data_IF_584689347668
#
_entry.id   IF_584689347668
#
_cell.length_a   1.000
_cell.length_b   1.000
_cell.length_c   1.000
_cell.angle_alpha   90.00
_cell.angle_beta   90.00
_cell.angle_gamma   90.00
#
_symmetry.space_group_name_H-M   'P 1'
#
loop_
_entity.id
_entity.type
_entity.pdbx_description
1 polymer ?
#
# COMPACT_ATOMS: atom_id res chain seq x y z
N UNK A 1 -48.30 -36.55 -37.72
CA UNK A 1 -47.05 -37.54 -37.44
C UNK A 1 -46.51 -37.76 -38.94
N UNK A 2 -46.05 -36.78 -40.06
CA UNK A 2 -45.04 -37.15 -40.71
C UNK A 2 -44.05 -36.24 -40.43
N UNK A 3 -44.14 -35.39 -40.16
CA UNK A 3 -43.07 -34.12 -39.93
C UNK A 3 -42.18 -33.80 -39.22
N UNK A 4 -42.26 -35.11 -38.11
CA UNK A 4 -40.95 -35.17 -37.50
C UNK A 4 -40.62 -36.29 -36.99
N UNK A 5 -40.20 -36.95 -38.55
CA UNK A 5 -39.15 -37.99 -39.10
C UNK A 5 -38.18 -37.81 -39.81
N UNK A 6 -37.86 -36.51 -40.55
CA UNK A 6 -37.24 -36.27 -41.40
C UNK A 6 -35.93 -35.25 -40.86
N UNK A 7 -36.06 -34.92 -39.32
CA UNK A 7 -34.33 -33.94 -38.81
C UNK A 7 -33.94 -34.82 -37.67
N UNK A 8 -34.62 -35.97 -37.31
CA UNK A 8 -33.79 -36.90 -36.59
C UNK A 8 -32.94 -37.84 -37.95
N UNK A 9 -33.12 -38.43 -39.22
CA UNK A 9 -31.82 -38.66 -40.13
C UNK A 9 -31.11 -37.97 -40.48
N UNK A 10 -31.03 -36.13 -40.34
CA UNK A 10 -29.85 -35.53 -40.96
C UNK A 10 -28.90 -35.61 -39.65
N UNK A 11 -29.66 -35.53 -38.09
CA UNK A 11 -28.94 -35.48 -37.43
C UNK A 11 -27.77 -36.75 -36.66
N UNK A 12 -27.96 -37.98 -37.26
CA UNK A 12 -27.34 -38.96 -37.39
C UNK A 12 -26.69 -39.35 -38.18
N UNK A 13 -26.69 -38.92 -39.37
CA UNK A 13 -25.83 -38.37 -40.35
C UNK A 13 -24.64 -37.26 -40.24
N UNK A 14 -24.25 -36.50 -39.35
CA UNK A 14 -23.48 -35.27 -39.17
C UNK A 14 -22.61 -35.84 -37.87
N UNK A 15 -22.95 -37.15 -36.67
CA UNK A 15 -22.36 -37.41 -36.09
C UNK A 15 -21.39 -38.63 -36.58
N UNK A 16 -21.74 -39.57 -37.69
CA UNK A 16 -21.14 -40.27 -38.17
C UNK A 16 -19.97 -39.85 -39.46
N UNK A 17 -19.85 -38.64 -39.30
CA UNK A 17 -18.56 -38.45 -39.86
C UNK A 17 -17.47 -37.36 -39.40
N UNK A 18 -17.91 -37.21 -38.11
CA UNK A 18 -16.45 -36.82 -37.02
C UNK A 18 -15.68 -37.88 -36.38
N UNK A 19 -15.67 -39.46 -36.85
CA UNK A 19 -15.02 -39.89 -36.48
C UNK A 19 -14.20 -40.43 -37.34
N UNK A 20 -13.41 -39.97 -38.02
CA UNK A 20 -11.94 -39.94 -38.84
C UNK A 20 -10.80 -39.65 -38.28
N UNK A 21 -10.40 -40.83 -37.52
CA UNK A 21 -8.66 -40.91 -36.97
C UNK A 21 -8.23 -40.63 -37.87
N UNK A 22 -7.50 -39.05 -37.89
CA UNK A 22 -6.33 -38.52 -38.92
C UNK A 22 -5.33 -39.63 -37.98
N UNK A 23 -4.56 -39.97 -38.62
CA UNK A 23 -3.12 -40.73 -38.11
C UNK A 23 -2.34 -40.01 -37.32
N UNK A 24 -2.20 -40.90 -36.42
CA UNK A 24 -1.60 -39.96 -35.41
C UNK A 24 -0.03 -39.91 -36.02
N UNK A 25 0.30 -38.40 -36.71
CA UNK A 25 1.48 -38.30 -36.64
C UNK A 25 2.57 -38.40 -35.94
N UNK A 26 3.62 -39.79 -35.98
CA UNK A 26 3.92 -39.82 -35.02
C UNK A 26 5.23 -38.84 -35.07
N UNK A 27 5.04 -37.82 -34.16
CA UNK A 27 6.03 -36.53 -33.78
C UNK A 27 7.13 -37.52 -32.97
N UNK A 28 8.32 -37.50 -34.13
CA UNK A 28 9.55 -37.79 -33.29
C UNK A 28 9.61 -37.18 -31.87
N UNK A 29 10.05 -38.29 -31.15
CA UNK A 29 10.19 -38.18 -29.80
C UNK A 29 11.42 -36.98 -29.42
N UNK A 30 11.57 -36.16 -29.84
CA UNK A 30 12.68 -34.70 -29.50
C UNK A 30 13.43 -35.73 -28.40
N UNK A 31 15.11 -36.38 -29.05
CA UNK A 31 15.92 -36.30 -27.87
C UNK A 31 15.91 -35.76 -26.68
N UNK A 32 15.20 -36.73 -25.16
CA UNK A 32 14.73 -36.50 -23.95
C UNK A 32 15.93 -35.75 -23.47
N UNK A 33 16.03 -34.38 -23.74
CA UNK A 33 16.79 -33.24 -22.86
C UNK A 33 16.11 -33.28 -21.58
N UNK A 34 17.69 -33.71 -20.72
CA UNK A 34 17.42 -34.11 -19.35
C UNK A 34 16.72 -32.48 -19.03
N UNK A 35 15.44 -32.70 -18.54
CA UNK A 35 14.36 -31.76 -17.88
C UNK A 35 15.62 -30.93 -16.81
N UNK A 36 15.51 -29.22 -16.92
CA UNK A 36 16.24 -28.92 -16.76
C UNK A 36 15.63 -28.56 -15.04
N UNK A 37 15.93 -29.43 -13.79
CA UNK A 37 15.27 -30.09 -12.95
C UNK A 37 16.28 -29.92 -11.83
N UNK A 38 16.86 -29.48 -10.66
CA UNK A 38 17.29 -29.49 -9.65
C UNK A 38 16.17 -29.22 -7.96
N UNK A 39 17.23 -29.26 -6.84
CA UNK A 39 16.61 -28.78 -5.84
C UNK A 39 17.04 -27.16 -4.82
N UNK A 40 15.51 -26.74 -4.26
CA UNK A 40 16.65 -25.38 -3.67
C UNK A 40 16.13 -25.55 -2.33
N UNK A 41 16.63 -26.48 -1.58
CA UNK A 41 16.46 -26.73 -0.34
C UNK A 41 15.74 -28.20 0.18
N UNK A 42 15.82 -28.46 1.03
CA UNK A 42 15.52 -29.98 1.26
C UNK A 42 14.14 -30.96 1.01
N UNK A 43 13.38 -30.27 0.83
CA UNK A 43 12.28 -30.29 0.40
C UNK A 43 11.54 -29.85 -0.89
N UNK A 44 11.99 -28.53 -1.26
CA UNK A 44 11.96 -27.97 -2.72
C UNK A 44 12.74 -28.03 -3.75
N UNK A 45 12.25 -28.50 -4.63
CA UNK A 45 12.53 -29.15 -6.75
C UNK A 45 11.99 -27.55 -7.16
N UNK A 46 12.75 -27.59 -7.95
CA UNK A 46 12.65 -26.60 -9.01
C UNK A 46 12.93 -27.00 -10.28
N UNK A 47 11.85 -26.73 -11.68
CA UNK A 47 11.70 -27.31 -12.78
C UNK A 47 11.82 -25.95 -13.55
N UNK A 48 12.68 -25.88 -14.80
CA UNK A 48 12.81 -24.75 -16.02
C UNK A 48 12.02 -25.19 -16.65
N UNK A 49 11.25 -24.65 -17.31
CA UNK A 49 10.29 -24.67 -18.70
C UNK A 49 10.55 -24.16 -19.71
N UNK A 50 11.32 -24.33 -20.63
CA UNK A 50 12.07 -23.78 -22.03
C UNK A 50 11.19 -23.37 -22.82
N UNK A 51 10.97 -22.23 -23.47
CA UNK A 51 9.98 -21.90 -24.18
C UNK A 51 8.93 -20.79 -23.54
N UNK A 52 8.74 -21.00 -22.53
CA UNK A 52 7.88 -19.48 -21.21
C UNK A 52 8.79 -19.28 -20.19
N UNK A 53 9.74 -19.88 -20.17
CA UNK A 53 10.94 -18.86 -19.86
C UNK A 53 10.16 -18.91 -18.37
N UNK A 54 9.89 -20.06 -17.48
CA UNK A 54 9.33 -20.38 -16.22
C UNK A 54 9.79 -21.43 -15.55
N UNK A 55 9.93 -20.95 -14.25
CA UNK A 55 10.97 -21.55 -13.08
C UNK A 55 9.25 -21.70 -12.21
N UNK A 56 9.63 -23.22 -12.10
CA UNK A 56 8.06 -23.55 -11.34
C UNK A 56 8.86 -24.36 -10.10
N UNK A 57 8.51 -23.54 -8.67
CA UNK A 57 8.96 -24.30 -7.50
C UNK A 57 7.96 -24.88 -6.93
N UNK A 58 8.30 -26.55 -6.54
CA UNK A 58 7.17 -27.17 -5.98
C UNK A 58 7.98 -27.89 -4.28
N UNK A 59 6.97 -29.08 -3.78
CA UNK A 59 7.59 -28.99 -2.44
C UNK A 59 6.86 -28.50 -1.35
N UNK A 60 7.82 -28.72 -0.55
CA UNK A 60 7.52 -27.84 1.02
C UNK A 60 8.67 -27.47 1.36
N UNK A 61 8.42 -26.50 2.79
CA UNK A 61 9.48 -25.75 3.53
C UNK A 61 10.12 -24.69 2.42
N UNK A 62 11.35 -24.67 2.82
CA UNK A 62 11.62 -23.07 2.40
C UNK A 62 12.89 -23.26 0.92
N UNK A 63 12.58 -21.94 0.49
CA UNK A 63 13.42 -21.80 -0.55
C UNK A 63 15.10 -21.65 -0.88
N UNK A 64 16.10 -22.14 -0.50
CA UNK A 64 17.41 -21.68 -0.24
C UNK A 64 18.23 -21.75 -1.68
N UNK A 65 19.56 -20.94 -1.12
CA UNK A 65 19.92 -20.25 -2.13
C UNK A 65 21.26 -21.35 -2.72
N UNK A 66 21.51 -21.56 -2.08
CA UNK A 66 22.85 -22.77 -2.12
C UNK A 66 22.80 -24.31 -2.38
N UNK A 67 21.62 -24.36 -3.43
CA UNK A 67 21.71 -25.82 -3.87
C UNK A 67 21.00 -25.50 -5.65
N UNK A 68 21.57 -24.39 -6.19
CA UNK A 68 21.33 -24.13 -7.08
C UNK A 68 22.39 -24.76 -8.11
N UNK A 69 22.66 -26.09 -8.59
CA UNK A 69 23.58 -26.60 -9.64
C UNK A 69 23.10 -26.04 -10.84
N UNK A 70 23.07 -25.04 -11.28
CA UNK A 70 22.00 -24.52 -12.76
C UNK A 70 23.30 -24.68 -13.73
N UNK A 71 23.78 -25.53 -14.41
CA UNK A 71 24.12 -26.63 -15.31
C UNK A 71 24.05 -25.49 -17.08
N UNK A 72 22.59 -25.42 -16.77
CA UNK A 72 21.66 -25.50 -18.21
C UNK A 72 21.08 -24.05 -18.84
N UNK A 73 21.01 -23.04 -17.52
CA UNK A 73 20.42 -21.98 -17.62
C UNK A 73 20.70 -21.35 -16.67
N UNK A 74 20.84 -19.60 -16.50
CA UNK A 74 20.99 -18.33 -15.57
C UNK A 74 19.91 -18.24 -15.42
N UNK A 75 19.40 -18.24 -13.72
CA UNK A 75 18.62 -17.63 -13.05
C UNK A 75 18.00 -16.44 -13.47
N UNK A 76 19.39 -15.33 -13.42
CA UNK A 76 19.60 -14.34 -13.25
C UNK A 76 19.19 -13.45 -14.74
N UNK A 77 19.43 -13.87 -16.04
CA UNK A 77 18.97 -13.88 -17.56
C UNK A 77 17.96 -14.55 -18.25
N UNK A 78 17.61 -16.03 -17.55
CA UNK A 78 16.43 -16.71 -18.36
C UNK A 78 15.50 -17.14 -17.91
N UNK A 79 15.34 -16.55 -16.44
CA UNK A 79 13.99 -16.61 -15.90
C UNK A 79 13.12 -15.31 -16.07
N UNK A 80 11.97 -15.59 -16.37
CA UNK A 80 10.93 -14.17 -16.83
C UNK A 80 9.54 -14.59 -15.49
N UNK A 81 8.99 -15.97 -15.39
CA UNK A 81 8.11 -16.16 -14.21
C UNK A 81 8.55 -17.13 -13.58
N UNK A 82 8.09 -16.90 -12.33
CA UNK A 82 8.34 -17.67 -11.01
C UNK A 82 6.89 -18.43 -10.24
N UNK A 83 6.65 -19.68 -10.73
CA UNK A 83 5.67 -20.32 -9.77
C UNK A 83 5.87 -20.85 -8.51
N UNK A 84 5.39 -20.34 -7.74
CA UNK A 84 6.14 -20.88 -6.28
C UNK A 84 4.54 -21.86 -5.74
N UNK A 85 4.59 -23.52 -5.99
CA UNK A 85 3.52 -24.15 -5.66
C UNK A 85 2.81 -24.17 -3.66
N UNK A 86 1.56 -24.10 -3.23
CA UNK A 86 1.64 -24.22 -2.07
C UNK A 86 2.35 -25.68 -1.12
N UNK A 87 2.39 -25.23 0.36
CA UNK A 87 3.31 -25.84 0.63
C UNK A 87 4.87 -24.84 1.12
N UNK A 88 5.41 -24.32 0.09
CA UNK A 88 6.55 -23.60 0.18
C UNK A 88 5.86 -22.45 1.27
N UNK A 89 6.72 -22.27 2.07
CA UNK A 89 6.55 -21.97 3.27
C UNK A 89 7.36 -20.49 3.52
N UNK A 90 9.05 -20.09 3.14
CA UNK A 90 9.20 -19.26 2.96
C UNK A 90 10.63 -19.42 1.75
N UNK A 91 10.96 -17.76 1.74
CA UNK A 91 12.07 -17.48 0.75
C UNK A 91 13.54 -17.14 1.18
N UNK A 92 14.70 -18.01 1.09
CA UNK A 92 15.47 -17.16 1.79
C UNK A 92 16.23 -16.15 1.51
N UNK A 93 17.29 -15.55 2.64
CA UNK A 93 17.99 -14.28 1.90
C UNK A 93 18.54 -14.39 0.32
N UNK A 94 18.52 -13.79 -0.72
CA UNK A 94 19.02 -13.50 -1.71
C UNK A 94 18.68 -14.53 -2.73
N UNK A 95 17.88 -14.96 -2.68
CA UNK A 95 16.93 -16.36 -3.26
C UNK A 95 17.27 -16.08 -4.92
N UNK A 96 16.31 -14.87 -4.96
CA UNK A 96 16.14 -14.45 -6.72
C UNK A 96 17.09 -13.00 -6.75
N UNK A 97 17.71 -12.96 -6.48
CA UNK A 97 18.60 -11.71 -6.28
C UNK A 97 19.26 -11.82 -7.82
N UNK A 98 18.92 -10.31 -8.61
CA UNK A 98 19.89 -9.76 -9.75
C UNK A 98 18.93 -11.30 -10.93
N UNK A 99 18.11 -11.39 -10.89
CA UNK A 99 17.04 -12.20 -11.53
C UNK A 99 16.18 -10.71 -12.44
N UNK A 100 16.63 -10.10 -13.42
CA UNK A 100 17.40 -9.26 -14.16
C UNK A 100 15.75 -9.44 -15.31
N UNK A 101 15.72 -10.29 -15.88
CA UNK A 101 14.58 -11.26 -16.58
C UNK A 101 13.40 -11.14 -15.86
N UNK A 102 13.25 -11.08 -14.80
CA UNK A 102 12.26 -11.76 -14.03
C UNK A 102 10.86 -10.90 -13.90
N UNK A 103 10.04 -11.37 -14.60
CA UNK A 103 8.60 -10.21 -14.97
C UNK A 103 7.67 -10.28 -13.76
N UNK A 104 7.49 -11.57 -13.54
CA UNK A 104 6.55 -11.66 -12.50
C UNK A 104 6.49 -12.87 -11.86
N UNK A 105 6.07 -13.02 -10.68
CA UNK A 105 6.00 -13.86 -9.69
C UNK A 105 4.52 -14.60 -8.73
N UNK A 106 4.69 -15.16 -8.46
CA UNK A 106 3.40 -16.24 -7.80
C UNK A 106 3.55 -16.54 -6.78
N UNK A 107 3.52 -16.30 -5.49
CA UNK A 107 3.42 -16.80 -3.82
C UNK A 107 2.35 -17.10 -3.16
N UNK A 108 2.00 -17.94 -3.06
CA UNK A 108 1.11 -19.22 -2.62
C UNK A 108 0.66 -18.75 -1.33
N UNK A 109 -0.75 -19.07 -1.00
CA UNK A 109 -1.03 -18.96 0.55
C UNK A 109 -0.26 -19.14 1.44
N UNK A 110 0.13 -20.22 1.40
CA UNK A 110 1.11 -21.28 2.44
C UNK A 110 2.30 -20.05 2.68
N UNK A 111 2.55 -18.74 2.25
CA UNK A 111 3.63 -18.16 2.35
C UNK A 111 3.78 -17.20 3.37
N UNK A 112 5.18 -17.70 4.16
CA UNK A 112 5.14 -17.10 5.65
C UNK A 112 6.41 -16.05 5.77
N UNK A 113 6.99 -16.13 5.10
CA UNK A 113 8.31 -14.89 5.19
C UNK A 113 9.39 -14.97 4.18
N UNK A 114 9.26 -13.98 3.32
CA UNK A 114 10.56 -13.24 2.23
C UNK A 114 11.95 -12.41 2.91
N UNK A 115 12.76 -13.25 2.28
CA UNK A 115 14.12 -13.33 3.44
C UNK A 115 14.83 -11.82 2.77
N UNK A 116 16.18 -11.16 3.07
CA UNK A 116 16.21 -10.14 2.76
C UNK A 116 17.25 -10.01 1.55
N UNK A 117 17.00 -9.28 0.45
CA UNK A 117 17.66 -9.01 -0.83
C UNK A 117 16.49 -10.73 -1.82
N UNK A 118 15.55 -10.69 -1.29
CA UNK A 118 15.38 -11.84 -1.88
C UNK A 118 14.69 -11.87 -3.57
N UNK A 119 14.59 -10.33 -4.25
CA UNK A 119 14.05 -9.96 -5.00
C UNK A 119 14.84 -8.81 -5.37
N UNK A 120 16.46 -8.32 -4.61
CA UNK A 120 16.78 -6.93 -5.09
C UNK A 120 17.49 -7.23 -6.58
N UNK A 121 17.36 -5.82 -7.41
CA UNK A 121 17.85 -5.82 -8.80
C UNK A 121 17.28 -6.78 -9.59
N UNK A 122 15.77 -7.49 -9.75
CA UNK A 122 14.90 -7.54 -10.12
C UNK A 122 14.35 -6.83 -11.35
N UNK A 123 15.43 -6.04 -12.03
CA UNK A 123 14.84 -4.75 -13.40
C UNK A 123 13.47 -5.27 -14.07
N UNK A 124 13.21 -6.08 -14.30
CA UNK A 124 11.82 -5.95 -15.15
C UNK A 124 10.30 -6.80 -14.29
N UNK A 125 10.76 -6.99 -12.91
CA UNK A 125 10.00 -6.90 -12.03
C UNK A 125 8.67 -5.88 -12.36
N UNK A 126 7.40 -6.14 -12.21
CA UNK A 126 6.40 -5.21 -12.54
C UNK A 126 5.13 -4.69 -11.44
N UNK A 127 5.40 -6.54 -10.91
CA UNK A 127 4.03 -6.18 -9.93
C UNK A 127 4.37 -7.10 -8.97
N UNK A 128 4.06 -6.95 -7.33
CA UNK A 128 4.22 -7.45 -6.06
C UNK A 128 2.99 -8.20 -5.50
N UNK A 129 2.30 -8.78 -5.44
CA UNK A 129 1.38 -9.22 -4.66
C UNK A 129 1.43 -10.02 -3.14
N UNK A 130 1.81 -9.51 -2.07
CA UNK A 130 2.56 -10.01 -0.72
C UNK A 130 1.07 -10.86 0.04
N UNK A 131 1.11 -12.32 -0.24
CA UNK A 131 -0.22 -12.88 0.59
C UNK A 131 -0.71 -12.83 1.98
N UNK A 132 -1.63 -13.47 2.74
CA UNK A 132 -2.46 -12.88 3.50
C UNK A 132 -1.75 -13.44 4.74
N UNK A 133 -0.78 -14.88 4.54
CA UNK A 133 0.02 -14.90 5.62
C UNK A 133 1.35 -14.61 5.96
N UNK A 134 2.07 -13.89 5.08
CA UNK A 134 3.18 -13.47 5.12
C UNK A 134 3.86 -12.27 6.13
N UNK A 135 4.26 -12.59 7.25
CA UNK A 135 4.42 -12.04 8.86
C UNK A 135 5.55 -11.18 8.50
N UNK A 136 6.53 -11.24 7.98
CA UNK A 136 8.07 -10.71 7.93
C UNK A 136 8.66 -10.78 6.33
N UNK A 137 8.95 -9.80 5.85
CA UNK A 137 9.89 -9.58 5.05
C UNK A 137 11.46 -8.64 4.92
N UNK A 138 11.99 -9.15 4.62
CA UNK A 138 13.49 -9.20 4.95
C UNK A 138 13.74 -7.33 4.09
N UNK A 139 15.11 -7.37 4.83
CA UNK A 139 15.80 -5.73 4.37
C UNK A 139 15.96 -5.45 2.66
N UNK A 140 16.06 -4.87 2.02
CA UNK A 140 16.19 -4.47 0.36
C UNK A 140 15.34 -5.40 -0.32
N UNK A 141 14.50 -5.75 -0.13
CA UNK A 141 13.76 -7.13 -0.96
C UNK A 141 13.53 -6.93 -1.93
N UNK A 142 13.23 -5.97 -2.27
CA UNK A 142 12.43 -5.44 -3.58
C UNK A 142 13.79 -4.56 -4.03
N UNK A 143 14.16 -4.36 -3.97
CA UNK A 143 15.48 -2.99 -3.81
C UNK A 143 15.84 -2.97 -5.67
N UNK A 144 15.88 -1.89 -6.03
CA UNK A 144 16.64 -1.88 -6.88
C UNK A 144 16.14 -2.65 -8.53
N UNK A 145 14.03 -3.05 -8.15
CA UNK A 145 13.24 -2.96 -9.15
C UNK A 145 12.75 -2.38 -10.04
N UNK A 146 13.55 -1.61 -10.86
CA UNK A 146 12.96 -0.60 -11.59
C UNK A 146 11.79 -0.48 -12.56
N UNK A 147 11.22 -1.53 -12.78
CA UNK A 147 9.96 -1.79 -13.56
C UNK A 147 8.86 -2.25 -12.80
N UNK A 148 8.97 -2.14 -11.14
CA UNK A 148 7.60 -2.53 -10.49
C UNK A 148 7.09 -1.21 -10.49
N UNK A 149 5.64 -1.59 -10.73
CA UNK A 149 4.45 -0.41 -10.74
C UNK A 149 3.75 -0.70 -9.63
N UNK A 150 3.35 -1.83 -9.04
CA UNK A 150 2.52 -1.59 -7.94
C UNK A 150 3.07 -2.87 -6.86
N UNK A 151 3.15 -2.55 -5.22
CA UNK A 151 2.92 -3.54 -4.54
C UNK A 151 1.83 -3.83 -3.66
N UNK A 152 1.48 -4.61 -3.29
CA UNK A 152 0.06 -4.93 -2.91
C UNK A 152 0.34 -5.75 -1.55
N UNK A 153 -0.26 -5.30 -0.04
CA UNK A 153 0.28 -6.26 0.90
C UNK A 153 -1.58 -6.61 1.38
N UNK A 154 -0.97 -7.91 1.70
CA UNK A 154 -2.51 -8.73 2.64
C UNK A 154 -2.09 -9.53 3.82
N UNK A 155 -0.91 -9.12 4.33
CA UNK A 155 -0.72 -9.52 5.21
C UNK A 155 -0.53 -8.86 6.43
N UNK A 156 -0.46 -9.75 7.62
CA UNK A 156 -0.54 -8.91 9.17
C UNK A 156 1.03 -7.98 9.79
N UNK A 157 2.10 -7.37 8.19
CA UNK A 157 3.01 -7.16 8.30
C UNK A 157 3.14 -5.53 9.16
N UNK A 158 4.24 -6.02 10.02
CA UNK A 158 4.34 -4.80 11.02
C UNK A 158 5.13 -3.86 10.87
N UNK A 159 6.11 -4.17 9.77
CA UNK A 159 7.53 -3.19 9.44
C UNK A 159 7.66 -3.63 7.90
N UNK A 160 7.62 -2.21 7.57
CA UNK A 160 8.45 -2.46 5.99
C UNK A 160 9.83 -1.53 6.27
N UNK A 161 11.29 -2.41 6.32
CA UNK A 161 12.11 -3.37 6.21
C UNK A 161 13.16 -1.89 6.08
N UNK A 162 14.56 -1.79 6.28
CA UNK A 162 14.98 -0.78 5.53
C UNK A 162 15.16 -1.01 3.47
N UNK A 163 15.23 0.15 3.07
CA UNK A 163 15.29 -0.34 1.74
C UNK A 163 14.34 -1.16 0.72
N UNK A 164 13.31 -1.37 1.45
CA UNK A 164 12.39 -2.33 1.16
C UNK A 164 12.30 -2.20 -0.46
N UNK A 165 12.02 -0.89 -0.63
CA UNK A 165 11.44 -0.64 -2.47
C UNK A 165 12.83 0.71 -2.62
N UNK A 166 13.99 0.63 -2.02
CA UNK A 166 14.99 1.19 -3.11
C UNK A 166 15.19 1.41 -4.44
N UNK A 167 15.26 2.50 -4.76
CA UNK A 167 15.46 2.78 -6.08
C UNK A 167 14.42 2.02 -7.35
N UNK A 168 12.84 1.53 -6.69
CA UNK A 168 12.03 1.43 -7.40
C UNK A 168 11.64 2.75 -8.05
N UNK A 169 11.78 3.17 -9.37
CA UNK A 169 11.71 3.99 -10.29
C UNK A 169 10.43 4.41 -10.87
N UNK A 170 9.68 3.12 -10.45
CA UNK A 170 8.31 3.10 -11.42
C UNK A 170 7.41 2.74 -10.38
N UNK A 171 7.97 2.49 -9.27
CA UNK A 171 6.56 2.32 -8.40
C UNK A 171 5.52 3.57 -8.21
N UNK A 172 4.10 3.02 -8.56
CA UNK A 172 3.54 4.17 -8.78
C UNK A 172 2.33 4.11 -7.51
N UNK A 173 2.09 2.82 -7.35
CA UNK A 173 0.79 2.65 -6.15
C UNK A 173 1.48 1.70 -5.33
N UNK A 174 1.04 1.95 -3.50
CA UNK A 174 1.74 0.74 -2.36
C UNK A 174 0.28 0.48 -1.93
N UNK A 175 -0.13 -0.42 -1.79
CA UNK A 175 -1.65 -0.44 -0.44
C UNK A 175 -0.56 -1.24 0.33
N UNK A 176 -1.07 -0.53 1.45
CA UNK A 176 -0.33 -0.56 3.01
C UNK A 176 -1.64 -1.26 3.69
N UNK A 177 -0.92 -2.60 4.68
CA UNK A 177 -2.06 -3.08 5.41
C UNK A 177 -2.05 -2.24 6.97
N UNK A 178 -3.05 -1.76 7.62
CA UNK A 178 -3.45 -0.80 8.83
C UNK A 178 -2.64 -1.28 9.90
N UNK A 179 -1.75 -2.58 9.88
CA UNK A 179 -0.72 -3.31 10.94
C UNK A 179 0.39 -2.69 10.81
N UNK A 180 0.97 -2.27 9.79
CA UNK A 180 2.34 -1.67 10.01
C UNK A 180 2.36 -0.42 10.73
N UNK A 181 3.51 -0.51 11.78
CA UNK A 181 3.99 0.24 12.75
C UNK A 181 5.49 1.01 12.64
N UNK A 182 5.75 0.64 11.73
CA UNK A 182 7.19 1.21 11.27
C UNK A 182 7.25 1.03 9.57
N UNK A 183 8.20 2.41 9.07
CA UNK A 183 8.63 2.46 8.20
C UNK A 183 9.97 2.43 7.94
N UNK A 184 11.02 1.66 7.49
CA UNK A 184 12.46 1.41 7.85
C UNK A 184 13.40 2.66 6.74
N UNK A 185 14.44 2.82 7.27
CA UNK A 185 15.52 3.53 6.64
C UNK A 185 15.51 3.30 4.75
N UNK A 186 15.12 4.78 4.25
CA UNK A 186 15.41 4.51 2.45
C UNK A 186 14.09 3.40 2.41
N UNK A 187 13.07 3.36 2.65
CA UNK A 187 12.58 2.47 2.42
C UNK A 187 11.75 2.55 1.05
N UNK A 188 11.61 3.63 0.94
CA UNK A 188 10.90 4.20 -0.22
C UNK A 188 11.66 5.48 -1.14
N UNK A 189 12.76 5.11 -1.02
CA UNK A 189 13.95 6.05 -1.31
C UNK A 189 14.04 5.67 -2.92
N UNK A 190 13.98 7.28 -3.48
CA UNK A 190 14.07 6.78 -5.11
C UNK A 190 12.62 6.45 -5.85
N UNK A 191 11.59 6.19 -5.33
CA UNK A 191 10.43 5.59 -5.79
C UNK A 191 9.83 7.12 -6.62
N UNK A 192 10.59 7.60 -8.23
CA UNK A 192 9.75 8.47 -8.29
C UNK A 192 8.61 9.18 -8.84
N UNK A 193 8.09 7.50 -9.08
CA UNK A 193 6.89 7.67 -10.20
C UNK A 193 5.80 7.67 -8.68
N UNK A 194 6.02 7.15 -7.59
CA UNK A 194 5.02 7.15 -6.63
C UNK A 194 4.46 8.70 -6.56
N UNK A 195 3.09 8.59 -6.03
CA UNK A 195 2.41 10.16 -6.31
C UNK A 195 1.16 10.09 -5.85
N UNK A 196 0.52 8.97 -4.81
CA UNK A 196 0.16 8.88 -3.77
C UNK A 196 0.55 7.79 -2.34
N UNK A 197 0.58 7.77 -1.24
CA UNK A 197 0.67 7.00 -0.45
C UNK A 197 -0.16 7.37 0.94
N UNK A 198 -0.73 6.22 1.36
CA UNK A 198 -1.82 6.42 2.53
C UNK A 198 -0.80 5.88 3.39
N UNK A 199 -0.97 6.97 4.48
CA UNK A 199 0.18 6.33 5.82
C UNK A 199 -0.45 5.07 6.84
N UNK A 200 -0.48 3.91 7.38
CA UNK A 200 -0.96 3.71 8.00
C UNK A 200 -1.30 4.21 9.43
N UNK A 201 -2.80 4.16 10.42
CA UNK A 201 -3.21 5.19 11.22
C UNK A 201 -2.33 4.69 12.26
N UNK A 202 -1.90 3.73 12.45
CA UNK A 202 -1.07 2.83 13.42
C UNK A 202 0.57 2.61 13.57
N UNK A 203 0.83 3.95 12.14
CA UNK A 203 2.58 4.02 12.02
C UNK A 203 3.34 4.98 13.10
N UNK A 204 3.77 4.70 13.94
CA UNK A 204 4.66 5.34 15.04
C UNK A 204 6.05 5.64 14.63
N UNK A 205 6.69 5.05 13.64
CA UNK A 205 8.52 5.31 13.52
C UNK A 205 8.37 5.40 11.72
N UNK A 206 8.59 6.34 11.25
CA UNK A 206 9.38 6.43 9.95
C UNK A 206 11.02 6.88 9.84
N UNK A 207 11.72 5.68 9.36
CA UNK A 207 13.31 6.05 8.93
C UNK A 207 13.84 7.15 8.21
N UNK A 208 15.16 6.93 8.76
CA UNK A 208 16.02 8.58 7.91
C UNK A 208 15.26 8.22 6.21
N UNK A 209 15.65 9.46 5.65
CA UNK A 209 15.18 9.01 4.20
C UNK A 209 14.48 8.34 3.26
N UNK A 210 13.25 7.95 4.25
CA UNK A 210 12.31 7.06 4.04
C UNK A 210 11.73 7.07 2.51
N UNK A 211 11.57 8.57 2.47
CA UNK A 211 10.57 9.22 1.21
C UNK A 211 11.89 9.96 0.21
N UNK A 212 13.04 9.72 0.18
CA UNK A 212 13.73 10.49 -0.45
C UNK A 212 13.65 10.90 -2.42
N UNK A 213 13.79 11.74 -2.35
CA UNK A 213 13.21 11.41 -4.22
C UNK A 213 12.18 10.91 -5.05
N UNK A 214 11.17 10.74 -3.84
CA UNK A 214 9.50 10.56 -4.28
C UNK A 214 9.28 12.19 -4.99
N UNK A 215 9.68 11.86 -6.07
CA UNK A 215 9.62 13.70 -6.91
C UNK A 215 8.00 13.85 -7.55
N UNK A 216 7.49 12.68 -7.29
CA UNK A 216 5.83 13.19 -7.62
C UNK A 216 5.03 13.02 -6.68
N UNK A 217 5.41 12.63 -5.36
CA UNK A 217 4.67 12.60 -4.20
C UNK A 217 3.75 14.06 -4.11
N UNK A 218 2.74 13.93 -4.45
CA UNK A 218 2.26 15.15 -4.14
C UNK A 218 1.74 15.53 -2.77
N UNK A 219 0.81 14.76 -1.98
CA UNK A 219 0.58 14.47 -0.58
C UNK A 219 0.73 13.83 0.30
N UNK A 220 0.91 13.89 1.70
CA UNK A 220 1.38 12.84 2.90
C UNK A 220 0.87 13.42 4.24
N UNK A 221 0.39 12.26 4.49
CA UNK A 221 -0.52 12.62 6.15
C UNK A 221 0.44 12.11 6.75
N UNK A 222 0.82 12.51 7.72
CA UNK A 222 1.68 12.16 9.14
C UNK A 222 0.36 11.60 10.22
N UNK A 223 0.36 10.34 10.23
CA UNK A 223 -0.70 9.90 11.43
C UNK A 223 -0.48 10.63 12.65
N UNK A 224 -1.10 10.35 14.00
CA UNK A 224 -0.99 10.75 15.13
C UNK A 224 0.27 10.20 16.18
N UNK A 225 0.53 8.84 15.57
CA UNK A 225 1.68 8.22 16.23
C UNK A 225 3.14 8.80 15.51
N UNK A 226 3.22 9.42 14.93
CA UNK A 226 4.56 10.07 14.62
C UNK A 226 4.47 10.84 15.23
N UNK A 227 5.61 11.23 16.07
CA UNK A 227 6.25 12.02 17.08
C UNK A 227 7.30 13.01 16.62
N UNK A 228 8.03 12.53 15.39
CA UNK A 228 9.40 13.03 15.03
C UNK A 228 9.62 13.20 13.12
N UNK A 229 9.97 14.19 12.37
CA UNK A 229 10.81 13.55 11.21
C UNK A 229 12.61 13.61 11.32
N UNK A 230 12.54 12.35 10.33
CA UNK A 230 14.00 12.09 10.67
C UNK A 230 14.40 13.13 9.31
N UNK A 231 15.92 13.14 9.19
CA UNK A 231 16.70 13.28 8.56
C UNK A 231 16.60 13.12 7.28
N UNK A 232 16.60 14.11 6.54
CA UNK A 232 16.02 13.65 4.77
C UNK A 232 14.85 13.07 4.30
N UNK A 233 13.75 12.94 5.13
CA UNK A 233 12.97 11.92 5.15
C UNK A 233 12.08 11.95 3.73
N UNK A 234 11.68 13.46 3.30
CA UNK A 234 11.47 13.78 2.35
C UNK A 234 12.12 14.78 1.23
N UNK A 235 13.73 14.65 1.51
CA UNK A 235 14.34 15.04 0.60
C UNK A 235 14.43 15.05 -1.12
N UNK A 236 14.27 15.72 -1.90
CA UNK A 236 14.10 15.61 -3.30
C UNK A 236 12.91 15.29 -3.42
N UNK A 237 11.56 14.91 -2.92
CA UNK A 237 10.19 15.25 -3.16
C UNK A 237 9.97 16.85 -3.99
N UNK A 238 10.30 16.64 -4.86
CA UNK A 238 9.96 18.14 -5.73
C UNK A 238 8.47 18.47 -6.53
N UNK A 239 7.41 17.21 -6.06
CA UNK A 239 6.04 17.24 -6.22
C UNK A 239 5.25 17.58 -5.51
N UNK A 240 5.99 17.38 -3.83
CA UNK A 240 4.99 17.84 -2.59
C UNK A 240 4.49 19.05 -2.55
N UNK A 241 3.33 18.88 -2.93
CA UNK A 241 2.26 20.61 -2.31
C UNK A 241 1.75 20.66 -1.02
N UNK A 242 1.19 19.42 -0.10
CA UNK A 242 1.06 19.65 0.85
C UNK A 242 1.97 18.49 2.03
N UNK A 243 1.56 18.84 3.13
CA UNK A 243 2.09 17.85 3.86
C UNK A 243 1.27 18.43 5.63
N UNK A 244 0.14 17.11 6.15
CA UNK A 244 -0.61 17.07 6.77
C UNK A 244 0.11 16.48 8.20
N UNK A 245 0.25 17.26 9.20
CA UNK A 245 0.56 17.11 10.28
C UNK A 245 -0.56 16.60 11.66
N UNK A 246 -0.95 14.84 11.50
CA UNK A 246 -2.11 15.17 12.69
C UNK A 246 -1.60 15.24 13.94
N UNK A 247 -0.13 14.96 14.32
CA UNK A 247 0.67 14.89 15.72
C UNK A 247 0.35 16.56 16.02
N UNK A 248 0.17 17.18 16.88
CA UNK A 248 0.46 18.19 16.88
C UNK A 248 1.73 18.73 17.91
N UNK A 249 2.45 17.94 18.44
CA UNK A 249 3.15 17.86 19.03
C UNK A 249 4.66 16.96 18.41
N UNK A 250 4.44 17.24 17.05
CA UNK A 250 5.58 16.31 15.92
C UNK A 250 6.49 17.15 16.04
N UNK A 251 8.11 16.91 16.35
CA UNK A 251 9.07 17.43 16.24
C UNK A 251 9.83 17.78 14.84
N UNK A 252 9.15 18.75 14.54
CA UNK A 252 9.65 19.43 12.74
C UNK A 252 11.11 19.08 13.03
N UNK A 253 11.84 18.96 11.77
CA UNK A 253 13.08 19.22 10.96
C UNK A 253 14.27 20.68 11.38
N UNK A 254 15.35 20.48 11.85
CA UNK A 254 16.06 21.59 12.15
C UNK A 254 16.47 22.32 10.97
N UNK A 255 17.33 21.32 10.32
CA UNK A 255 17.72 21.60 8.94
C UNK A 255 18.20 20.91 7.73
N UNK A 256 18.59 20.75 6.66
CA UNK A 256 19.10 19.91 5.73
C UNK A 256 17.69 19.50 4.92
N UNK A 257 16.11 19.26 5.67
CA UNK A 257 14.63 18.30 4.83
C UNK A 257 14.36 19.83 5.31
N UNK A 258 14.56 21.23 4.57
CA UNK A 258 13.21 22.37 4.76
C UNK A 258 11.87 21.59 3.95
N UNK A 259 11.13 21.22 4.81
CA UNK A 259 9.81 21.56 4.27
C UNK A 259 9.30 22.58 3.18
N UNK A 260 9.13 22.46 1.84
CA UNK A 260 8.74 24.29 1.08
C UNK A 260 7.71 24.04 0.27
N UNK A 261 7.07 22.76 0.81
CA UNK A 261 5.32 22.99 0.55
C UNK A 261 4.05 23.86 1.60
N UNK A 262 2.94 23.68 0.81
CA UNK A 262 1.97 24.13 2.35
C UNK A 262 2.03 22.47 3.11
N UNK A 263 2.08 23.44 4.54
CA UNK A 263 1.77 22.74 5.77
C UNK A 263 0.84 22.56 6.49
N UNK A 264 -0.03 21.50 6.94
CA UNK A 264 -1.10 21.36 7.65
C UNK A 264 -1.43 20.89 8.94
N UNK A 265 -1.54 21.74 9.96
CA UNK A 265 -1.62 20.86 10.92
C UNK A 265 -2.37 21.79 12.27
N UNK A 266 -3.17 21.64 13.35
CA UNK A 266 -3.36 22.46 14.33
C UNK A 266 -2.83 23.38 14.59
N UNK A 267 -3.62 24.46 15.03
CA UNK A 267 -3.06 26.19 15.23
C UNK A 267 -1.71 26.20 16.64
N UNK A 268 -2.41 25.24 17.16
CA UNK A 268 -1.00 25.48 18.20
C UNK A 268 0.06 24.28 17.88
N UNK A 269 -0.12 24.07 17.26
CA UNK A 269 1.26 22.72 16.91
C UNK A 269 2.67 23.23 16.54
N UNK A 270 3.31 22.53 16.65
CA UNK A 270 4.79 22.60 15.95
C UNK A 270 4.62 22.79 14.75
N UNK A 271 4.28 22.46 13.73
CA UNK A 271 4.03 22.26 12.25
C UNK A 271 3.86 23.71 12.28
N UNK A 272 2.51 24.27 12.89
CA UNK A 272 2.30 25.58 12.75
C UNK A 272 3.02 26.58 13.05
N UNK A 273 4.15 26.22 14.23
CA UNK A 273 5.06 27.26 14.48
C UNK A 273 5.87 27.14 13.79
N UNK A 274 6.51 25.61 13.31
CA UNK A 274 7.70 25.30 12.33
C UNK A 274 7.00 26.48 10.74
N UNK A 275 5.99 26.23 10.29
CA UNK A 275 5.63 27.28 9.14
C UNK A 275 5.66 28.64 9.19
N UNK A 276 5.43 29.19 10.49
CA UNK A 276 5.60 30.23 10.97
C UNK A 276 7.00 30.87 10.65
N UNK A 277 8.04 30.33 11.28
CA UNK A 277 9.42 30.55 11.49
C UNK A 277 9.92 30.65 9.88
N UNK A 278 9.33 29.58 9.06
CA UNK A 278 9.93 29.21 7.77
C UNK A 278 9.25 29.86 6.36
N UNK A 279 7.99 31.12 6.61
CA UNK A 279 7.26 31.35 6.16
C UNK A 279 6.47 30.73 4.94
N UNK A 280 6.46 29.51 5.45
CA UNK A 280 5.32 28.58 4.83
C UNK A 280 3.48 28.99 4.76
N UNK A 281 3.36 28.70 3.67
CA UNK A 281 2.05 28.53 3.58
C UNK A 281 1.49 27.20 4.74
N UNK A 282 0.73 27.79 5.52
CA UNK A 282 0.28 27.37 6.48
C UNK A 282 -1.61 27.02 6.63
N UNK A 283 -2.09 25.81 6.56
CA UNK A 283 -3.46 25.86 6.61
C UNK A 283 -3.66 25.30 7.90
N UNK A 284 -5.03 25.59 8.83
CA UNK A 284 -5.66 25.09 9.76
C UNK A 284 -5.94 23.99 9.47
N UNK A 285 -5.83 22.78 10.63
CA UNK A 285 -6.96 21.71 10.99
C UNK A 285 -8.01 22.18 11.45
N UNK A 286 -9.02 21.84 11.20
CA UNK A 286 -9.90 21.99 12.25
C UNK A 286 -10.50 20.51 13.41
N UNK A 287 -10.32 21.17 14.24
CA UNK A 287 -10.64 20.47 15.06
C UNK A 287 -11.93 19.80 15.09
N UNK A 288 -12.70 18.33 15.24
CA UNK A 288 -13.72 18.06 15.39
C UNK A 288 -14.47 18.54 16.19
N UNK A 289 -15.36 19.35 15.97
CA UNK A 289 -16.68 20.06 16.89
C UNK A 289 -15.81 21.84 16.89
N UNK A 290 -14.53 21.83 16.82
CA UNK A 290 -14.16 23.70 16.45
C UNK A 290 -14.10 24.29 14.98
N UNK A 291 -15.14 24.77 14.56
CA UNK A 291 -15.77 24.51 13.46
C UNK A 291 -15.10 26.37 13.13
N UNK A 292 -14.86 27.45 13.97
CA UNK A 292 -14.25 28.90 13.62
C UNK A 292 -13.09 28.54 13.72
N UNK A 293 -12.35 27.26 14.18
CA UNK A 293 -10.56 26.94 14.14
C UNK A 293 -10.26 27.84 15.23
N UNK A 294 -10.59 28.31 16.44
CA UNK A 294 -9.60 29.23 17.45
C UNK A 294 -9.23 28.61 18.21
N UNK A 295 -9.35 26.63 18.60
CA UNK A 295 -9.14 25.79 19.23
C UNK A 295 -9.35 25.62 20.42
N UNK A 296 -11.28 25.85 20.52
CA UNK A 296 -11.94 25.57 21.85
C UNK A 296 -13.02 24.93 21.01
N UNK A 297 -13.55 24.05 21.92
CA UNK A 297 -15.22 23.57 20.97
C UNK A 297 -16.30 24.26 22.06
N UNK A 298 -16.82 25.48 21.48
CA UNK A 298 -18.21 25.91 22.08
C UNK A 298 -19.28 26.55 21.91
N UNK A 299 -19.83 27.16 21.90
CA UNK A 299 -21.33 27.50 21.63
C UNK A 299 -21.35 28.46 20.28
N UNK A 300 -20.05 29.07 20.09
CA UNK A 300 -19.92 29.78 18.93
C UNK A 300 -19.73 28.71 17.71
N UNK A 301 -19.05 27.39 17.92
CA UNK A 301 -18.93 26.31 16.69
C UNK A 301 -20.60 25.52 16.74
N UNK A 302 -21.08 25.47 17.19
CA UNK A 302 -22.55 25.03 17.82
C UNK A 302 -23.65 26.02 16.59
N UNK A 303 -22.95 27.52 17.38
CA UNK A 303 -24.35 28.14 16.38
C UNK A 303 -23.70 28.35 15.10
N UNK A 304 -22.96 28.17 14.42
CA UNK A 304 -21.85 28.53 13.13
C UNK A 304 -22.85 26.70 12.42
N UNK A 305 -22.69 25.52 13.00
CA UNK A 305 -23.67 24.53 12.48
C UNK A 305 -24.74 25.12 11.62
N UNK A 306 -25.62 25.24 13.63
CA UNK A 306 -26.85 25.71 13.18
C UNK A 306 -27.19 26.87 11.81
N UNK A 307 -26.12 27.91 11.77
CA UNK A 307 -26.63 28.70 10.87
C UNK A 307 -26.37 28.34 9.21
N UNK A 308 -25.61 27.19 9.06
CA UNK A 308 -25.29 26.81 8.06
C UNK A 308 -26.49 25.68 7.69
N UNK A 309 -27.09 25.11 8.88
CA UNK A 309 -27.86 24.13 8.91
C UNK A 309 -29.57 24.71 8.24
N UNK A 310 -29.76 26.07 8.67
CA UNK A 310 -30.89 26.53 8.34
C UNK A 310 -30.54 27.42 7.34
N UNK A 311 -29.42 27.76 6.79
CA UNK A 311 -29.60 28.10 5.54
C UNK A 311 -29.79 27.66 4.46
N UNK A 312 -29.27 26.14 4.81
CA UNK A 312 -29.52 25.05 3.93
C UNK A 312 -30.70 24.75 3.57
N UNK A 313 -31.35 24.80 4.91
CA UNK A 313 -33.34 24.27 5.26
C UNK A 313 -34.13 24.97 4.31
N UNK A 314 -33.64 26.87 3.76
CA UNK A 314 -34.18 27.94 3.06
C UNK A 314 -34.17 27.47 1.63
N UNK A 315 -32.99 26.46 1.26
CA UNK A 315 -33.02 26.45 0.28
C UNK A 315 -31.31 27.89 -0.75
N UNK A 316 -30.36 28.38 0.60
CA UNK A 316 -30.00 29.30 0.37
C UNK A 316 -28.03 28.10 0.19
N UNK A 317 -27.24 28.45 0.12
CA UNK A 317 -25.95 28.17 0.09
C UNK A 317 -25.44 27.69 1.27
N UNK A 318 -24.57 26.37 2.05
CA UNK A 318 -24.42 26.88 3.07
C UNK A 318 -23.40 27.63 3.45
N UNK A 319 -23.58 28.15 4.96
CA UNK A 319 -22.49 29.30 5.08
C UNK A 319 -21.03 28.81 5.41
N UNK A 320 -20.94 27.19 5.63
CA UNK A 320 -19.79 26.69 6.05
C UNK A 320 -18.98 26.08 5.08
N UNK A 321 -17.80 26.19 4.84
CA UNK A 321 -17.25 25.57 3.77
C UNK A 321 -16.66 23.79 3.93
N UNK A 322 -16.40 23.34 2.93
CA UNK A 322 -16.24 21.85 2.78
C UNK A 322 -15.47 21.51 3.92
N UNK A 323 -14.55 22.11 4.74
CA UNK A 323 -13.42 21.63 5.83
C UNK A 323 -14.69 21.36 7.24
N UNK A 324 -15.45 23.17 7.13
CA UNK A 324 -16.11 23.35 8.34
C UNK A 324 -17.30 22.18 8.77
N UNK A 325 -17.95 21.71 7.40
CA UNK A 325 -18.82 20.57 7.33
C UNK A 325 -18.39 19.47 7.99
N UNK A 326 -17.18 18.95 7.31
CA UNK A 326 -16.60 17.74 7.94
C UNK A 326 -15.69 17.67 9.75
N UNK A 327 -15.28 18.66 9.84
CA UNK A 327 -15.26 19.40 11.15
C UNK A 327 -16.56 19.59 12.21
N UNK A 328 -17.56 19.66 11.46
CA UNK A 328 -19.17 20.03 11.84
C UNK A 328 -19.83 18.73 12.05
N UNK A 329 -19.82 17.39 11.18
CA UNK A 329 -20.26 16.20 11.04
C UNK A 329 -19.92 15.58 12.42
N UNK A 330 -19.94 15.69 13.76
CA UNK A 330 -18.91 14.94 14.47
C UNK A 330 -19.78 13.82 15.06
N UNK A 331 -20.94 12.97 14.29
CA UNK A 331 -21.64 12.37 14.80
C UNK A 331 -21.47 11.09 13.29
N UNK A 332 -20.58 11.44 12.51
CA UNK A 332 -20.56 10.41 11.11
C UNK A 332 -21.48 10.57 10.26
N UNK A 333 -22.68 10.83 10.48
CA UNK A 333 -23.50 10.28 9.43
C UNK A 333 -23.66 11.09 7.82
N UNK A 334 -22.74 11.68 7.96
CA UNK A 334 -22.21 12.57 6.69
C UNK A 334 -23.19 13.65 6.64
N UNK A 335 -23.69 13.92 7.46
CA UNK A 335 -24.95 15.11 7.32
C UNK A 335 -24.60 15.91 8.07
N UNK A 336 -24.45 17.73 8.31
CA UNK A 336 -24.03 18.50 8.91
C UNK A 336 -25.60 19.26 9.42
N UNK A 337 -26.07 19.02 10.76
CA UNK A 337 -27.81 19.21 11.23
C UNK A 337 -27.69 19.44 12.10
N UNK A 338 -28.70 20.28 12.64
CA UNK A 338 -29.26 20.47 14.25
C UNK A 338 -28.58 19.51 15.32
N UNK A 339 -28.59 18.01 15.08
CA UNK A 339 -28.23 17.47 15.92
C UNK A 339 -26.55 17.25 16.24
N UNK A 340 -25.59 17.34 15.16
CA UNK A 340 -24.35 17.89 15.20
C UNK A 340 -24.07 19.06 16.14
N UNK A 341 -24.91 20.26 15.87
CA UNK A 341 -24.62 21.00 16.74
C UNK A 341 -25.02 21.11 18.24
N UNK A 342 -26.19 20.42 18.75
CA UNK A 342 -26.66 19.69 19.53
C UNK A 342 -25.73 19.01 20.48
N UNK A 343 -24.44 18.36 19.73
CA UNK A 343 -23.36 17.20 20.44
C UNK A 343 -22.66 18.41 20.53
N UNK A 344 -22.05 18.76 20.00
CA UNK A 344 -20.93 20.27 20.14
C UNK A 344 -21.43 20.93 21.52
N UNK A 345 -22.59 21.29 22.32
CA UNK A 345 -23.28 22.35 22.89
C UNK A 345 -22.98 21.18 23.78
N UNK A 346 -23.29 20.01 24.23
CA UNK A 346 -23.41 18.51 25.02
C UNK A 346 -21.74 18.74 25.25
N UNK A 347 -20.71 18.76 24.21
CA UNK A 347 -19.59 18.42 24.67
C UNK A 347 -18.93 19.48 25.48
N UNK A 348 -19.33 21.09 24.97
CA UNK A 348 -19.27 22.29 25.64
C UNK A 348 -19.70 22.17 27.11
N UNK A 349 -21.18 21.64 27.21
CA UNK A 349 -21.28 21.95 28.59
C UNK A 349 -20.52 20.90 29.25
N UNK A 350 -20.25 19.85 28.64
CA UNK A 350 -19.59 18.46 29.41
C UNK A 350 -18.52 18.81 30.37
N UNK A 351 -17.45 19.21 29.39
CA UNK A 351 -16.09 19.96 29.50
C UNK A 351 -16.06 21.11 30.48
N UNK A 352 -17.24 21.56 30.62
CA UNK A 352 -17.39 23.28 31.64
C UNK A 352 -17.82 22.71 32.83
N UNK A 353 -18.22 21.11 33.22
CA UNK A 353 -18.75 21.03 34.19
C UNK A 353 -17.29 19.57 35.11
N UNK A 354 -17.41 19.18 34.39
CA UNK A 354 -16.45 17.58 35.18
C UNK A 354 -15.27 18.24 34.65
N UNK A 355 -14.32 17.73 35.52
CA UNK A 355 -12.46 18.05 35.82
C UNK A 355 -11.53 17.06 34.69
N UNK A 356 -12.44 16.20 34.22
CA UNK A 356 -11.65 15.47 33.23
C UNK A 356 -12.23 15.04 31.76
N UNK A 357 -11.71 15.01 30.72
CA UNK A 357 -12.19 15.40 29.37
C UNK A 357 -13.07 13.78 28.78
N UNK A 358 -13.86 14.06 28.49
CA UNK A 358 -14.63 12.81 28.11
C UNK A 358 -14.54 12.70 26.51
N UNK A 359 -14.36 11.65 25.81
CA UNK A 359 -14.04 10.78 24.41
C UNK A 359 -15.56 11.16 23.56
N UNK A 360 -15.21 11.85 22.50
CA UNK A 360 -16.64 12.09 21.75
C UNK A 360 -17.43 11.00 21.61
N UNK A 361 -16.88 9.56 21.24
CA UNK A 361 -17.68 8.48 20.82
C UNK A 361 -18.35 8.24 22.49
N UNK A 362 -17.98 8.34 23.42
CA UNK A 362 -19.50 8.41 24.81
C UNK A 362 -20.74 9.38 24.76
N UNK A 363 -20.77 10.38 23.79
CA UNK A 363 -21.88 11.01 23.51
C UNK A 363 -23.10 10.88 22.68
N UNK A 364 -22.12 9.77 22.19
CA UNK A 364 -22.94 9.41 20.68
C UNK A 364 -24.02 7.91 20.97
N UNK A 365 -23.73 7.03 21.98
CA UNK A 365 -24.26 5.73 22.04
C UNK A 365 -25.50 6.36 23.37
N UNK A 366 -26.06 7.15 23.84
CA UNK A 366 -27.58 7.53 24.73
C UNK A 366 -28.25 7.76 23.95
#
# INVERSE_FOLDING_TARGET
MKQHRKSLLCAVAVLAAMLQTQPISTFALDPVTTPDDGTCGQYARWHFVRGTNELVIEGTGKIERDEYEMHSFTLETDVEVIRISEGIESIDDDAFKDCQALKTVSLPDTFVSIGARAFENCRLLESIQIPENVTEIGADSFAQCYSLKTAEFSGPIQTLEDRMFKDCSSLETVTLPDTITKIGTEAFSGCMMLHELELPSQLTEIGDSAFQSCSRLETLVFPIGITELRANMIAGCTGLQELTFMNPDCVMPTEHSAITCKVRGYANSTAAAYARQNRLNFERILERGDIDGNGEIDVADAQAVLMSYVAESVGKKPTLNQRQLEAADVNFNCKTDAVDANIILEYYLYNGIMDEPTAWESLYNS
#
